data_IF_458967906421
#
_entry.id   IF_458967906421
#
_cell.length_a   1.000
_cell.length_b   1.000
_cell.length_c   1.000
_cell.angle_alpha   90.00
_cell.angle_beta   90.00
_cell.angle_gamma   90.00
#
_symmetry.space_group_name_H-M   'P 1'
#
loop_
_entity.id
_entity.type
_entity.pdbx_description
1 polymer ?
#
# COMPACT_ATOMS: atom_id res chain seq x y z
N UNK A 1 25.21 -4.78 52.24
CA UNK A 1 25.38 -5.85 51.58
C UNK A 1 24.14 -5.02 50.26
N UNK A 2 24.52 -5.21 49.42
CA UNK A 2 23.81 -4.43 48.04
C UNK A 2 23.76 -5.22 46.60
N UNK A 3 22.90 -5.14 46.66
CA UNK A 3 21.96 -6.24 45.44
C UNK A 3 22.36 -5.48 44.08
N UNK A 4 23.28 -5.94 43.13
CA UNK A 4 22.94 -5.19 41.66
C UNK A 4 21.65 -5.26 40.79
N UNK A 5 20.96 -4.48 40.66
CA UNK A 5 20.32 -4.22 39.45
C UNK A 5 20.83 -4.07 38.37
N UNK A 6 21.07 -5.90 37.39
CA UNK A 6 20.92 -6.14 36.22
C UNK A 6 20.63 -7.45 35.54
N UNK A 7 19.35 -7.29 35.38
CA UNK A 7 18.73 -8.29 34.39
C UNK A 7 17.15 -8.04 34.50
N UNK A 8 16.95 -6.90 33.40
CA UNK A 8 15.54 -6.42 33.55
C UNK A 8 15.37 -5.95 32.16
N UNK A 9 15.88 -6.20 30.85
CA UNK A 9 15.59 -5.65 29.31
C UNK A 9 15.63 -6.83 28.73
N UNK A 10 16.11 -7.79 28.83
CA UNK A 10 16.42 -8.89 27.91
C UNK A 10 15.57 -10.07 27.64
N UNK A 11 14.27 -9.64 27.84
CA UNK A 11 13.45 -11.22 27.97
C UNK A 11 12.13 -11.30 27.42
N UNK A 12 11.89 -10.36 26.48
CA UNK A 12 10.28 -9.54 26.31
C UNK A 12 10.22 -10.50 24.60
N UNK A 13 11.14 -11.15 24.12
CA UNK A 13 10.82 -11.57 22.79
C UNK A 13 10.81 -12.91 22.62
N UNK A 14 10.77 -13.83 23.57
CA UNK A 14 11.25 -15.31 23.51
C UNK A 14 10.17 -16.11 23.31
N UNK A 15 8.67 -15.74 23.68
CA UNK A 15 7.57 -16.58 23.85
C UNK A 15 6.54 -16.04 23.19
N UNK A 16 6.57 -16.61 21.50
CA UNK A 16 5.44 -16.31 20.71
C UNK A 16 5.43 -18.04 20.17
N UNK A 17 4.62 -18.72 20.98
CA UNK A 17 4.07 -19.92 20.25
C UNK A 17 4.77 -20.71 19.09
N UNK A 18 5.16 -22.10 20.31
CA UNK A 18 4.86 -22.86 19.02
C UNK A 18 3.53 -23.82 18.78
N UNK A 19 3.16 -23.19 18.13
CA UNK A 19 2.19 -23.74 16.97
C UNK A 19 2.23 -24.62 16.16
N UNK A 20 1.67 -26.07 16.75
CA UNK A 20 1.75 -26.88 15.71
C UNK A 20 1.93 -26.32 14.32
N UNK A 21 3.17 -27.18 13.94
CA UNK A 21 3.39 -27.57 12.08
C UNK A 21 2.51 -28.29 12.24
N UNK A 22 1.12 -28.34 11.24
CA UNK A 22 0.80 -29.48 10.26
C UNK A 22 1.29 -29.30 9.14
N UNK A 23 1.84 -30.48 8.69
CA UNK A 23 3.13 -31.18 7.69
C UNK A 23 1.87 -30.75 6.18
N UNK A 24 1.98 -28.99 6.02
CA UNK A 24 1.38 -29.09 4.35
C UNK A 24 3.00 -28.59 4.09
N UNK A 25 3.99 -29.64 3.35
CA UNK A 25 5.01 -29.41 2.62
C UNK A 25 4.90 -28.17 2.11
N UNK A 26 6.25 -27.66 1.66
CA UNK A 26 6.29 -26.60 0.60
C UNK A 26 6.08 -26.69 -0.48
N UNK A 27 4.81 -26.54 -0.54
CA UNK A 27 3.93 -26.25 -1.92
C UNK A 27 4.74 -24.85 -2.56
N UNK A 28 6.23 -24.98 -3.12
CA UNK A 28 6.21 -23.72 -3.81
C UNK A 28 5.35 -22.81 -4.43
N UNK A 29 5.33 -21.23 -3.94
CA UNK A 29 4.50 -20.54 -4.76
C UNK A 29 3.55 -20.63 -5.24
N UNK A 30 2.42 -21.50 -4.65
CA UNK A 30 1.21 -22.49 -5.63
C UNK A 30 1.00 -21.66 -6.71
N UNK A 31 0.95 -23.37 -7.69
CA UNK A 31 0.92 -22.42 -9.43
C UNK A 31 -0.82 -22.22 -9.16
N UNK A 32 -1.61 -22.11 -8.11
CA UNK A 32 -3.33 -21.92 -7.85
C UNK A 32 -3.37 -20.73 -8.14
N UNK A 33 -4.27 -20.01 -9.46
CA UNK A 33 -4.43 -18.46 -9.13
C UNK A 33 -4.96 -17.77 -8.13
N UNK A 34 -4.18 -16.63 -7.30
CA UNK A 34 -4.13 -15.97 -6.02
C UNK A 34 -5.73 -16.08 -5.32
N UNK A 35 -5.90 -17.13 -4.52
CA UNK A 35 -6.74 -17.93 -3.99
C UNK A 35 -8.17 -16.37 -3.57
N UNK A 36 -9.44 -17.13 -3.57
CA UNK A 36 -10.48 -16.73 -2.93
C UNK A 36 -10.65 -15.45 -1.99
N UNK A 37 -10.01 -16.19 -1.10
CA UNK A 37 -9.61 -15.81 0.46
C UNK A 37 -8.27 -14.73 0.17
N UNK A 38 -8.41 -13.56 0.39
CA UNK A 38 -7.87 -12.43 0.27
C UNK A 38 -6.75 -12.43 1.22
N UNK A 39 -6.94 -12.87 2.71
CA UNK A 39 -5.81 -13.02 3.38
C UNK A 39 -4.87 -14.32 3.08
N UNK A 40 -5.15 -14.73 2.46
CA UNK A 40 -4.88 -16.09 1.58
C UNK A 40 -3.06 -15.83 0.89
N UNK A 41 -3.60 -14.85 0.19
CA UNK A 41 -3.09 -14.33 -1.39
C UNK A 41 -1.79 -13.71 -0.77
N UNK A 42 -0.81 -13.69 -1.96
CA UNK A 42 0.89 -13.20 -1.30
C UNK A 42 1.04 -11.81 -1.40
N UNK A 43 2.28 -10.88 -1.25
CA UNK A 43 2.69 -9.64 -1.63
C UNK A 43 2.95 -9.98 -3.27
N UNK A 44 3.11 -10.54 -3.66
CA UNK A 44 3.39 -10.99 -5.23
C UNK A 44 2.38 -12.24 -5.41
N UNK A 45 2.03 -12.14 -7.36
CA UNK A 45 1.12 -13.20 -8.10
C UNK A 45 2.66 -14.32 -8.25
N UNK A 46 2.25 -15.44 -8.65
CA UNK A 46 2.85 -16.45 -8.86
C UNK A 46 3.47 -16.29 -10.71
N UNK A 47 4.02 -17.18 -11.08
CA UNK A 47 4.91 -17.13 -12.18
C UNK A 47 3.72 -17.23 -13.61
N UNK A 48 4.15 -16.17 -14.22
CA UNK A 48 3.23 -15.95 -15.35
C UNK A 48 2.07 -15.40 -15.09
N UNK A 49 1.76 -14.72 -13.89
CA UNK A 49 0.51 -13.92 -13.53
C UNK A 49 0.38 -12.76 -13.86
N UNK A 50 -0.51 -12.71 -14.75
CA UNK A 50 -1.10 -10.66 -15.08
C UNK A 50 -1.56 -10.94 -14.22
N UNK A 51 -1.26 -9.20 -13.83
CA UNK A 51 -2.28 -8.66 -12.45
C UNK A 51 -2.72 -6.69 -12.79
N UNK A 52 -3.97 -6.60 -13.07
CA UNK A 52 -4.31 -5.47 -13.47
C UNK A 52 -5.01 -4.66 -12.10
N UNK A 53 -4.87 -3.37 -11.92
CA UNK A 53 -5.40 -3.35 -10.36
C UNK A 53 -5.96 -1.64 -10.90
N UNK A 54 -7.09 -1.20 -10.96
CA UNK A 54 -7.58 -0.10 -10.90
C UNK A 54 -8.17 0.48 -9.80
N UNK A 55 -7.53 1.89 -9.72
CA UNK A 55 -8.67 2.39 -8.39
C UNK A 55 -9.40 3.97 -9.16
N UNK A 56 -9.81 3.92 -8.89
CA UNK A 56 -10.86 5.14 -8.81
C UNK A 56 -11.35 5.72 -8.05
N UNK A 57 -10.05 6.90 -7.89
CA UNK A 57 -10.97 7.66 -6.24
C UNK A 57 -11.17 9.16 -6.57
N UNK A 58 -12.18 9.45 -5.21
CA UNK A 58 -13.22 10.98 -5.32
C UNK A 58 -12.67 11.75 -3.68
N UNK A 59 -12.21 12.48 -4.51
CA UNK A 59 -12.68 13.40 -3.24
C UNK A 59 -13.81 13.39 -2.42
N UNK A 60 -14.03 13.28 -0.96
CA UNK A 60 -15.01 12.98 -0.65
C UNK A 60 -15.47 14.83 0.54
N UNK A 61 -14.31 15.83 0.62
CA UNK A 61 -14.03 16.52 1.51
C UNK A 61 -15.28 17.19 1.23
N UNK A 62 -15.50 18.29 2.72
CA UNK A 62 -16.87 19.40 2.32
C UNK A 62 -16.42 20.34 1.48
N UNK A 63 -17.06 20.68 1.01
CA UNK A 63 -16.74 21.76 -0.43
C UNK A 63 -16.06 21.46 -1.33
N UNK A 64 -15.58 20.08 -1.36
CA UNK A 64 -14.52 19.37 -2.32
C UNK A 64 -14.75 17.96 -2.87
N UNK A 65 -16.48 17.48 -2.65
CA UNK A 65 -16.79 16.61 -3.68
C UNK A 65 -16.52 16.46 -4.92
N UNK A 66 -15.71 14.92 -5.35
CA UNK A 66 -15.67 15.16 -7.00
C UNK A 66 -14.74 15.70 -7.50
N UNK A 67 -13.95 16.60 -6.22
CA UNK A 67 -12.27 17.58 -7.03
C UNK A 67 -11.20 17.09 -6.01
N UNK A 68 -10.57 16.15 -6.69
CA UNK A 68 -10.52 15.52 -7.99
C UNK A 68 -11.38 14.22 -7.75
N UNK A 69 -11.61 13.62 -9.21
CA UNK A 69 -12.26 12.64 -9.87
C UNK A 69 -10.66 12.03 -10.35
N UNK A 70 -10.09 10.89 -10.07
CA UNK A 70 -8.57 10.12 -10.60
C UNK A 70 -9.07 9.12 -10.98
N UNK A 71 -8.17 7.90 -12.05
CA UNK A 71 -8.29 6.44 -12.17
C UNK A 71 -6.89 6.31 -12.04
N UNK A 72 -5.97 5.07 -11.76
CA UNK A 72 -5.07 4.91 -11.34
C UNK A 72 -4.74 3.56 -11.64
N UNK A 73 -4.03 3.25 -13.35
CA UNK A 73 -4.04 1.56 -13.53
C UNK A 73 -3.09 0.57 -13.60
N UNK A 74 -3.05 0.13 -12.40
CA UNK A 74 -1.46 -0.55 -12.17
C UNK A 74 -1.75 -1.78 -13.05
N UNK A 75 -0.77 -2.47 -13.85
CA UNK A 75 -0.62 -3.40 -14.09
C UNK A 75 1.10 -4.01 -13.81
N UNK A 76 0.87 -4.98 -13.77
CA UNK A 76 1.64 -5.90 -13.09
C UNK A 76 2.09 -7.56 -13.65
N UNK A 77 3.01 -7.99 -13.89
CA UNK A 77 3.59 -9.48 -14.58
C UNK A 77 4.40 -10.03 -13.62
N UNK A 78 4.32 -11.57 -13.30
CA UNK A 78 5.21 -12.02 -12.57
C UNK A 78 5.45 -12.91 -13.31
N UNK A 79 7.24 -12.34 -13.65
CA UNK A 79 8.16 -12.95 -14.23
C UNK A 79 8.36 -14.18 -14.12
N UNK A 80 8.74 -14.60 -12.37
CA UNK A 80 8.91 -15.86 -11.30
C UNK A 80 7.99 -15.72 -10.77
N UNK A 81 8.06 -17.11 -9.58
CA UNK A 81 7.42 -17.05 -8.14
C UNK A 81 8.26 -16.15 -7.64
N UNK A 82 9.28 -15.49 -7.77
CA UNK A 82 9.85 -14.18 -6.87
C UNK A 82 10.15 -13.14 -7.44
N UNK A 83 9.98 -12.87 -9.27
CA UNK A 83 10.59 -11.63 -9.70
C UNK A 83 8.87 -11.27 -10.17
N UNK A 84 8.39 -9.98 -9.73
CA UNK A 84 7.17 -8.91 -10.59
C UNK A 84 8.18 -7.50 -10.66
N UNK A 85 7.28 -7.60 -11.97
CA UNK A 85 7.27 -6.26 -12.66
C UNK A 85 6.13 -5.38 -12.50
N UNK A 86 6.14 -4.30 -12.24
CA UNK A 86 5.05 -3.07 -12.23
C UNK A 86 4.91 -2.38 -13.02
N UNK A 87 3.93 -1.37 -13.68
CA UNK A 87 3.85 -0.69 -14.31
C UNK A 87 2.40 0.24 -13.43
N UNK A 88 3.12 1.09 -12.89
CA UNK A 88 2.24 1.74 -11.88
C UNK A 88 1.69 3.14 -11.66
N UNK A 89 0.88 3.67 -11.49
CA UNK A 89 -0.34 5.49 -11.18
C UNK A 89 -0.61 5.77 -10.07
N UNK A 90 -0.42 5.11 -8.93
CA UNK A 90 -1.08 5.13 -8.12
C UNK A 90 0.07 5.76 -6.93
N UNK A 91 1.19 6.33 -7.27
CA UNK A 91 2.58 6.81 -6.63
C UNK A 91 3.26 5.90 -5.48
N UNK A 92 3.78 6.39 -5.19
CA UNK A 92 4.68 5.47 -3.90
C UNK A 92 3.74 5.12 -2.75
N UNK A 93 3.05 5.93 -2.43
CA UNK A 93 1.87 5.78 -1.34
C UNK A 93 0.84 4.70 -1.46
N UNK A 94 1.32 3.96 -2.41
CA UNK A 94 0.41 2.71 -2.78
C UNK A 94 -1.40 2.96 -1.92
N UNK A 95 -1.51 1.87 -1.31
CA UNK A 95 -2.91 2.26 -1.07
C UNK A 95 -3.01 3.42 -0.70
N UNK A 96 -2.72 4.17 -0.04
CA UNK A 96 -2.71 5.34 -0.14
C UNK A 96 -2.75 6.34 -0.71
N UNK A 97 -2.86 6.30 -1.90
CA UNK A 97 -3.12 7.09 -3.28
C UNK A 97 -4.31 7.79 -2.97
N UNK A 98 -4.21 9.19 -3.04
CA UNK A 98 -5.44 10.39 -2.55
C UNK A 98 -5.75 10.46 -4.35
N UNK A 99 -6.90 11.10 -4.02
CA UNK A 99 -7.53 11.19 -5.51
C UNK A 99 -6.70 12.34 -5.79
N UNK A 100 -6.46 12.70 -7.35
CA UNK A 100 -5.92 13.50 -8.09
C UNK A 100 -4.24 12.69 -8.69
N UNK A 101 -4.26 11.33 -7.95
CA UNK A 101 -2.92 10.14 -9.15
C UNK A 101 -3.53 9.59 -9.90
N UNK A 102 -2.49 9.72 -11.01
CA UNK A 102 -2.72 8.92 -12.16
C UNK A 102 -3.68 9.77 -13.96
N UNK A 103 -4.81 9.06 -13.93
CA UNK A 103 -5.40 10.05 -14.95
C UNK A 103 -6.51 10.45 -14.41
N UNK A 104 -6.62 12.36 -13.84
CA UNK A 104 -7.30 13.25 -13.37
C UNK A 104 -8.35 13.44 -14.18
N UNK A 105 -9.96 13.77 -13.79
CA UNK A 105 -10.76 13.18 -14.75
C UNK A 105 -11.53 14.75 -14.75
N UNK A 106 -11.22 15.33 -13.36
CA UNK A 106 -12.01 16.66 -13.52
C UNK A 106 -11.53 18.21 -13.92
N UNK A 107 -10.21 18.15 -14.39
CA UNK A 107 -9.63 19.32 -14.84
C UNK A 107 -8.97 19.84 -13.80
N UNK A 108 -7.97 21.13 -14.63
CA UNK A 108 -7.67 22.03 -13.68
C UNK A 108 -8.33 22.69 -12.53
N UNK A 109 -9.62 23.28 -12.97
CA UNK A 109 -10.70 24.08 -11.93
C UNK A 109 -11.01 23.18 -10.60
N UNK A 110 -10.65 21.94 -10.71
CA UNK A 110 -11.23 21.22 -10.29
C UNK A 110 -9.94 20.01 -9.42
N UNK A 111 -8.86 20.50 -9.32
CA UNK A 111 -7.82 19.92 -8.74
C UNK A 111 -6.87 19.10 -9.18
N UNK A 112 -6.96 18.84 -10.60
CA UNK A 112 -6.06 18.50 -11.54
C UNK A 112 -5.54 19.07 -12.64
N UNK A 113 -4.06 19.30 -11.58
CA UNK A 113 -3.51 20.21 -12.80
C UNK A 113 -2.67 19.85 -14.10
N UNK A 114 -2.66 18.75 -14.22
CA UNK A 114 -2.82 18.06 -15.56
C UNK A 114 -3.75 16.62 -15.93
N UNK A 115 -4.46 16.01 -16.90
CA UNK A 115 -5.09 15.22 -16.88
C UNK A 115 -3.68 13.89 -16.69
N UNK A 116 -2.84 13.99 -16.90
CA UNK A 116 -1.80 12.49 -16.83
C UNK A 116 -0.50 12.99 -16.37
N UNK A 117 -0.03 13.05 -15.61
CA UNK A 117 1.54 13.56 -14.75
C UNK A 117 2.31 12.30 -14.40
N UNK A 118 2.04 11.02 -14.13
CA UNK A 118 2.89 10.79 -13.31
C UNK A 118 2.91 9.11 -13.84
N UNK A 119 3.83 8.07 -13.61
CA UNK A 119 4.08 6.82 -14.27
C UNK A 119 5.23 6.46 -13.37
N UNK A 120 4.82 5.01 -12.73
CA UNK A 120 6.05 4.57 -11.99
C UNK A 120 6.60 3.08 -12.54
N UNK A 121 7.60 2.97 -12.21
CA UNK A 121 8.19 1.11 -12.68
C UNK A 121 8.46 0.39 -11.33
N UNK A 122 7.62 -0.64 -11.33
CA UNK A 122 8.29 -1.26 -9.89
C UNK A 122 9.21 -2.36 -10.36
N UNK A 123 9.94 -3.20 -9.58
CA UNK A 123 10.63 -4.08 -9.35
C UNK A 123 10.01 -4.55 -7.74
N UNK A 124 9.69 -5.81 -7.80
CA UNK A 124 9.96 -6.70 -6.56
C UNK A 124 10.58 -7.82 -6.84
N UNK A 125 11.54 -8.42 -5.47
CA UNK A 125 11.96 -9.53 -5.35
C UNK A 125 11.29 -10.28 -4.15
N UNK A 126 11.03 -11.33 -4.88
CA UNK A 126 10.25 -12.45 -2.87
C UNK A 126 11.64 -12.77 -1.98
N UNK A 127 11.56 -12.45 -0.84
CA UNK A 127 12.55 -13.06 0.07
C UNK A 127 12.34 -13.89 0.78
N UNK A 128 11.13 -14.13 1.30
CA UNK A 128 10.55 -15.26 2.00
C UNK A 128 9.27 -15.68 1.47
N UNK A 129 9.18 -16.85 1.30
CA UNK A 129 7.90 -17.87 1.39
C UNK A 129 7.15 -18.22 2.98
N UNK A 130 5.58 -18.47 3.04
CA UNK A 130 5.23 -19.26 4.48
C UNK A 130 4.55 -18.37 4.75
N UNK A 131 4.39 -18.36 6.42
CA UNK A 131 3.63 -17.64 7.09
C UNK A 131 3.44 -15.97 7.00
N UNK A 132 4.85 -15.74 6.74
CA UNK A 132 5.45 -14.38 6.46
C UNK A 132 6.07 -14.32 5.37
N UNK A 133 5.00 -13.48 3.66
CA UNK A 133 5.20 -13.37 3.15
C UNK A 133 6.36 -12.04 2.96
N UNK A 134 6.98 -12.28 2.30
CA UNK A 134 8.84 -10.91 2.08
C UNK A 134 8.86 -10.55 0.74
N UNK A 135 8.88 -9.42 0.31
CA UNK A 135 9.23 -9.34 -0.57
C UNK A 135 10.86 -7.67 -0.98
N UNK A 136 10.89 -7.64 -1.17
CA UNK A 136 11.89 -6.00 -1.59
C UNK A 136 11.09 -5.57 -2.76
N UNK A 137 11.01 -4.37 -2.78
CA UNK A 137 10.79 -3.69 -3.92
C UNK A 137 11.62 -2.33 -4.47
N UNK A 138 11.71 -2.32 -5.34
CA UNK A 138 12.79 -1.00 -6.05
C UNK A 138 11.39 0.07 -6.87
N UNK A 139 11.04 1.20 -6.55
CA UNK A 139 10.68 1.55 -8.07
C UNK A 139 10.80 2.89 -8.70
N UNK A 140 10.73 3.33 -9.77
CA UNK A 140 11.46 4.72 -10.27
C UNK A 140 10.36 5.42 -10.69
N UNK A 141 9.41 6.27 -9.96
CA UNK A 141 8.72 7.32 -10.24
C UNK A 141 9.08 8.29 -10.87
N UNK A 142 8.20 8.87 -12.21
CA UNK A 142 8.22 9.75 -12.72
C UNK A 142 6.87 10.89 -12.07
N UNK A 143 6.95 11.94 -11.05
CA UNK A 143 6.14 12.18 -10.79
C UNK A 143 4.86 13.08 -11.00
N UNK A 144 6.15 13.81 -11.43
CA UNK A 144 5.56 14.97 -12.78
C UNK A 144 6.47 14.98 -14.08
N UNK A 145 6.04 15.45 -14.71
CA UNK A 145 6.66 15.69 -16.34
C UNK A 145 6.80 17.17 -16.58
N UNK A 146 6.53 18.24 -16.06
CA UNK A 146 6.79 19.38 -16.16
C UNK A 146 6.73 20.59 -15.27
N UNK A 147 8.16 20.70 -14.46
CA UNK A 147 9.60 19.86 -14.72
C UNK A 147 8.76 18.86 -14.43
N UNK A 148 10.35 18.04 -15.11
CA UNK A 148 10.28 16.14 -14.66
C UNK A 148 11.13 15.89 -13.41
N UNK A 149 10.02 15.54 -12.33
CA UNK A 149 10.35 14.79 -11.10
C UNK A 149 10.68 14.00 -11.36
N UNK A 150 11.40 13.53 -10.54
CA UNK A 150 11.83 11.72 -10.49
C UNK A 150 12.46 11.44 -9.08
N UNK A 151 12.14 10.25 -8.35
CA UNK A 151 12.21 9.55 -7.43
C UNK A 151 12.62 7.98 -7.24
N UNK A 152 13.38 7.84 -6.96
CA UNK A 152 13.78 6.13 -6.42
C UNK A 152 13.18 6.24 -4.91
N UNK A 153 12.04 4.89 -4.85
CA UNK A 153 11.93 4.32 -4.30
C UNK A 153 12.46 2.62 -3.78
N UNK A 154 13.00 2.76 -2.02
CA UNK A 154 13.60 1.24 -2.16
C UNK A 154 12.74 1.08 -0.71
N UNK A 155 12.02 0.00 -0.66
CA UNK A 155 11.01 -0.46 0.08
C UNK A 155 11.06 -1.99 0.20
N UNK A 156 10.06 -2.71 1.36
CA UNK A 156 9.72 -3.73 1.93
C UNK A 156 8.55 -4.24 2.15
N UNK A 157 8.02 -5.04 0.99
CA UNK A 157 6.51 -5.80 1.50
C UNK A 157 6.28 -6.85 1.63
N UNK A 158 5.85 -6.67 3.69
CA UNK A 158 5.81 -7.86 4.19
C UNK A 158 3.92 -8.35 4.41
N UNK A 159 3.57 -9.54 4.41
CA UNK A 159 2.37 -10.14 4.68
C UNK A 159 2.38 -11.36 6.01
N UNK A 160 2.07 -10.94 7.06
CA UNK A 160 2.21 -12.05 7.94
C UNK A 160 0.88 -11.97 7.98
N UNK A 161 0.13 -13.87 8.26
CA UNK A 161 -0.88 -14.06 8.49
C UNK A 161 -1.18 -14.38 10.26
N UNK A 162 -2.14 -13.80 10.58
CA UNK A 162 -2.08 -14.07 11.78
C UNK A 162 -3.67 -14.69 12.34
N UNK A 163 -3.55 -16.22 12.28
CA UNK A 163 -4.16 -17.38 11.86
C UNK A 163 -5.04 -17.51 10.47
N UNK A 164 -6.24 -18.01 10.36
CA UNK A 164 -6.85 -18.53 9.29
C UNK A 164 -7.42 -17.24 8.38
N UNK A 165 -8.20 -16.19 9.31
CA UNK A 165 -8.76 -15.38 8.91
C UNK A 165 -8.23 -13.79 9.01
N UNK A 166 -7.22 -13.55 9.34
CA UNK A 166 -6.39 -12.33 9.89
C UNK A 166 -5.28 -12.60 8.99
N UNK A 167 -4.95 -11.50 8.38
CA UNK A 167 -3.69 -10.92 7.73
C UNK A 167 -3.18 -9.80 8.06
N UNK A 168 -1.97 -9.33 8.32
CA UNK A 168 -1.44 -7.66 8.23
C UNK A 168 -0.50 -7.36 7.31
N UNK A 169 -0.38 -6.38 6.59
CA UNK A 169 0.47 -5.90 5.24
C UNK A 169 0.90 -4.82 5.89
N UNK A 170 2.46 -4.51 6.07
CA UNK A 170 2.86 -3.65 5.83
C UNK A 170 3.51 -3.59 4.41
N UNK A 171 4.18 -1.98 4.18
CA UNK A 171 4.92 -2.10 2.96
C UNK A 171 6.31 -0.46 3.39
N UNK A 172 6.74 -0.33 4.06
CA UNK A 172 7.57 0.90 4.41
C UNK A 172 8.44 0.94 3.03
N UNK A 173 9.11 1.88 2.58
CA UNK A 173 9.51 2.78 1.80
C UNK A 173 10.33 4.18 1.86
N UNK A 174 11.84 4.23 1.88
CA UNK A 174 12.16 5.53 1.58
C UNK A 174 11.70 5.81 0.26
N UNK A 175 11.44 7.19 -0.24
CA UNK A 175 11.77 7.54 -1.53
C UNK A 175 13.07 8.65 -1.67
N UNK A 176 13.81 8.72 -2.29
CA UNK A 176 14.59 9.57 -2.80
C UNK A 176 14.61 10.24 -4.02
N UNK A 177 14.44 11.97 -3.82
CA UNK A 177 14.41 12.34 -4.63
C UNK A 177 15.64 12.64 -5.96
N UNK A 178 15.53 12.40 -6.75
CA UNK A 178 16.35 12.10 -8.21
C UNK A 178 16.55 13.71 -8.70
N UNK A 179 15.69 14.30 -8.82
CA UNK A 179 15.50 15.73 -9.57
C UNK A 179 14.44 16.62 -8.86
N UNK A 180 14.90 17.91 -8.85
CA UNK A 180 14.00 19.04 -8.05
C UNK A 180 14.33 19.14 -6.70
N UNK A 181 15.64 18.38 -6.17
CA UNK A 181 15.95 18.30 -4.50
C UNK A 181 15.67 19.07 -3.71
N UNK A 182 15.95 20.56 -4.33
CA UNK A 182 15.93 21.80 -3.31
C UNK A 182 14.48 22.10 -3.49
N UNK A 183 13.99 21.68 -4.07
CA UNK A 183 12.18 22.06 -3.97
C UNK A 183 11.28 20.59 -3.22
N UNK A 184 11.90 19.57 -3.61
CA UNK A 184 11.13 17.83 -3.00
C UNK A 184 11.98 17.64 -2.06
N UNK A 185 11.22 17.03 -1.02
CA UNK A 185 12.46 16.56 0.07
C UNK A 185 12.21 14.43 -0.20
N UNK A 186 12.93 14.19 0.06
CA UNK A 186 13.55 12.84 0.31
C UNK A 186 11.95 12.17 1.32
N UNK A 187 11.20 11.09 1.04
CA UNK A 187 10.14 10.52 1.99
C UNK A 187 10.19 9.48 2.72
N UNK A 188 9.16 9.28 3.86
CA UNK A 188 8.92 8.61 4.12
C UNK A 188 7.80 7.90 4.14
N UNK A 189 7.43 6.59 3.80
CA UNK A 189 6.30 6.09 3.50
C UNK A 189 6.29 4.49 4.59
N UNK A 190 5.16 4.52 5.62
CA UNK A 190 5.02 3.48 6.34
C UNK A 190 3.33 2.72 5.97
N UNK A 191 2.83 2.25 4.94
CA UNK A 191 1.09 1.85 4.47
C UNK A 191 1.29 0.67 5.73
N UNK A 192 0.06 0.65 6.34
CA UNK A 192 -0.69 -0.79 7.39
C UNK A 192 -1.40 -0.91 7.09
N UNK A 193 -1.76 -2.01 6.59
CA UNK A 193 -3.38 -2.43 6.32
C UNK A 193 -3.19 -4.02 7.22
N UNK A 194 -4.57 -3.89 8.60
CA UNK A 194 -5.08 -5.34 8.94
C UNK A 194 -5.88 -5.86 7.76
N UNK A 195 -6.22 -6.90 7.12
CA UNK A 195 -6.92 -7.47 6.95
C UNK A 195 -8.10 -8.82 7.94
N UNK A 196 -9.53 -9.00 7.68
CA UNK A 196 -10.26 -9.69 8.14
C UNK A 196 -10.85 -10.32 7.07
N UNK A 197 -11.08 -11.75 7.22
CA UNK A 197 -12.10 -12.71 6.51
C UNK A 197 -13.04 -12.93 6.84
N UNK A 198 -14.18 -11.87 6.52
CA UNK A 198 -15.38 -12.14 7.18
C UNK A 198 -16.41 -13.30 6.29
N UNK A 199 -16.23 -13.41 5.20
CA UNK A 199 -16.68 -14.70 4.44
C UNK A 199 -16.37 -15.40 3.28
N UNK A 200 -16.61 -16.07 2.58
CA UNK A 200 -15.93 -16.86 1.86
C UNK A 200 -14.98 -15.67 0.80
N UNK A 201 -15.96 -14.58 0.21
CA UNK A 201 -15.52 -13.89 -1.17
C UNK A 201 -14.91 -12.52 -0.39
N UNK A 202 -15.54 -12.43 0.87
CA UNK A 202 -15.87 -10.77 1.70
C UNK A 202 -14.23 -10.84 2.75
N UNK A 203 -13.88 -9.51 2.31
CA UNK A 203 -13.14 -9.47 3.34
C UNK A 203 -13.20 -7.72 3.70
N UNK A 204 -12.65 -7.51 4.93
CA UNK A 204 -12.68 -6.03 5.25
C UNK A 204 -11.32 -5.35 5.64
N UNK A 205 -11.12 -4.42 5.67
CA UNK A 205 -9.82 -4.05 5.82
C UNK A 205 -10.18 -2.61 6.95
N UNK A 206 -9.02 -2.98 7.75
CA UNK A 206 -8.67 -1.36 8.67
C UNK A 206 -7.10 -0.73 7.87
N UNK A 207 -7.31 0.28 7.89
CA UNK A 207 -5.59 0.89 6.76
C UNK A 207 -5.18 1.76 7.26
N UNK A 208 -3.88 2.34 8.26
CA UNK A 208 -3.46 3.12 8.35
C UNK A 208 -2.13 3.28 8.27
N UNK A 209 -0.93 4.57 7.83
CA UNK A 209 0.24 4.36 8.22
C UNK A 209 1.01 5.60 8.57
N UNK A 210 1.93 6.15 7.41
CA UNK A 210 2.68 7.11 7.71
C UNK A 210 3.08 7.57 6.45
N UNK A 211 3.22 8.71 6.15
CA UNK A 211 3.68 9.55 5.18
C UNK A 211 4.54 10.84 5.73
N UNK A 212 5.72 10.77 5.37
CA UNK A 212 6.02 12.76 5.87
C UNK A 212 7.84 12.54 5.15
N UNK A 213 7.86 13.86 4.90
CA UNK A 213 9.56 14.17 4.13
C UNK A 213 10.07 13.77 5.59
N UNK A 214 11.91 13.80 4.95
CA UNK A 214 12.77 13.56 6.21
C UNK A 214 13.12 14.46 6.53
N UNK A 215 13.31 15.74 5.78
CA UNK A 215 13.98 16.74 6.49
C UNK A 215 12.69 17.62 7.10
N UNK A 216 11.80 17.59 7.13
CA UNK A 216 10.63 18.16 7.57
C UNK A 216 9.63 17.35 8.29
N UNK A 217 10.43 16.23 8.76
CA UNK A 217 9.18 15.14 9.69
C UNK A 217 8.52 15.87 10.03
N UNK A 218 9.05 16.73 11.36
CA UNK A 218 7.88 16.94 12.62
C UNK A 218 6.66 18.20 12.19
N UNK A 219 6.50 18.29 10.76
CA UNK A 219 6.01 19.71 10.09
C UNK A 219 5.28 18.92 8.92
N UNK A 220 5.46 17.76 8.54
CA UNK A 220 4.85 17.36 7.20
C UNK A 220 4.49 15.85 7.45
N UNK A 221 4.37 14.68 8.78
CA UNK A 221 3.36 13.67 8.70
C UNK A 221 2.33 13.83 8.74
N UNK A 222 1.59 12.82 7.81
CA UNK A 222 0.42 12.49 7.77
C UNK A 222 -0.31 11.02 8.32
N UNK A 223 -0.88 10.72 8.92
CA UNK A 223 -1.44 9.33 9.54
C UNK A 223 -2.94 9.40 8.74
N UNK A 224 -2.84 8.81 7.58
CA UNK A 224 -4.70 8.59 7.36
C UNK A 224 -4.81 7.36 8.54
N UNK A 225 -6.12 7.28 8.17
CA UNK A 225 -7.46 5.88 8.61
C UNK A 225 -8.47 5.63 7.92
N UNK A 226 -8.30 4.51 7.84
CA UNK A 226 -9.71 4.10 6.89
C UNK A 226 -10.09 2.89 6.54
N UNK A 227 -11.24 2.41 6.35
CA UNK A 227 -11.39 0.72 6.15
C UNK A 227 -11.94 1.16 4.86
N UNK A 228 -12.07 -0.17 4.35
CA UNK A 228 -11.82 -1.24 2.95
C UNK A 228 -13.03 -2.37 3.15
N UNK A 229 -13.61 -2.58 2.20
CA UNK A 229 -13.82 -3.74 1.95
C UNK A 229 -13.32 -4.42 0.52
N UNK A 230 -13.34 -5.24 0.21
CA UNK A 230 -12.89 -6.42 -0.78
C UNK A 230 -13.93 -7.34 -1.18
N UNK A 231 -14.18 -7.51 -2.07
CA UNK A 231 -15.40 -8.89 -2.44
C UNK A 231 -14.59 -9.78 -3.66
N UNK A 232 -14.71 -10.82 -3.56
CA UNK A 232 -13.97 -11.62 -4.87
C UNK A 232 -15.22 -12.21 -5.20
N UNK A 233 -15.42 -11.70 -6.60
CA UNK A 233 -16.67 -12.06 -7.77
C UNK A 233 -16.22 -12.70 -8.04
N UNK A 234 -15.06 -13.37 -8.78
CA UNK A 234 -14.48 -14.59 -9.52
C UNK A 234 -13.37 -14.70 -8.63
N UNK A 235 -12.50 -16.39 -9.14
CA UNK A 235 -10.98 -16.23 -8.97
C UNK A 235 -10.11 -15.21 -9.45
N UNK A 236 -10.84 -14.53 -10.96
CA UNK A 236 -9.76 -13.64 -11.63
C UNK A 236 -10.48 -11.94 -11.30
N UNK A 237 -11.46 -11.96 -10.50
CA UNK A 237 -11.40 -10.52 -10.46
C UNK A 237 -12.40 -10.30 -9.12
N UNK A 238 -11.89 -8.96 -8.53
CA UNK A 238 -11.86 -8.85 -7.09
C UNK A 238 -13.05 -7.13 -7.52
N UNK A 239 -13.61 -6.88 -6.82
CA UNK A 239 -14.25 -5.66 -6.72
C UNK A 239 -13.89 -5.10 -5.17
N UNK A 240 -13.59 -3.84 -5.21
CA UNK A 240 -13.90 -3.32 -3.71
C UNK A 240 -13.86 -1.31 -3.61
N UNK A 241 -14.19 -1.12 -2.08
CA UNK A 241 -14.46 0.07 -1.81
C UNK A 241 -13.82 0.78 -0.62
N UNK A 242 -13.26 1.73 -0.64
CA UNK A 242 -12.61 2.09 0.42
C UNK A 242 -12.58 3.75 1.08
N UNK A 243 -13.09 3.99 2.43
CA UNK A 243 -13.27 5.14 2.82
C UNK A 243 -12.20 5.87 3.59
N UNK A 244 -11.37 7.01 3.31
CA UNK A 244 -10.36 7.12 4.46
C UNK A 244 -10.73 8.86 4.96
N UNK A 245 -10.10 8.93 6.17
CA UNK A 245 -9.85 10.15 6.51
C UNK A 245 -8.03 9.86 5.91
N UNK A 246 -7.74 11.84 5.58
CA UNK A 246 -6.11 11.20 4.27
C UNK A 246 -4.93 11.60 5.30
N UNK A 247 -5.78 12.24 6.86
CA UNK A 247 -4.42 12.48 7.34
C UNK A 247 -5.32 12.86 9.11
N UNK A 248 -5.79 11.93 9.55
CA UNK A 248 -6.51 11.92 10.92
C UNK A 248 -6.02 12.04 12.23
N UNK A 249 -4.53 11.69 12.31
CA UNK A 249 -3.76 11.15 13.21
C UNK A 249 -2.60 12.16 12.87
N UNK A 250 -2.03 12.76 11.94
CA UNK A 250 -1.24 13.62 11.15
C UNK A 250 -1.02 14.87 11.94
N UNK A 251 0.29 15.55 11.72
CA UNK A 251 0.44 16.97 11.33
C UNK A 251 -1.03 17.61 10.98
N UNK A 252 -1.53 18.83 11.93
CA UNK A 252 -2.74 19.55 11.28
C UNK A 252 -2.15 20.21 11.05
N UNK A 253 -2.44 20.64 9.18
CA UNK A 253 -2.21 22.03 8.59
C UNK A 253 -2.75 22.99 9.04
N UNK A 254 -2.49 24.54 8.91
CA UNK A 254 -3.26 25.41 9.40
C UNK A 254 -4.71 25.97 8.78
N UNK A 255 -5.67 26.08 9.10
CA UNK A 255 -6.62 26.10 8.59
C UNK A 255 -7.39 24.55 7.83
N UNK A 256 -6.91 23.80 8.16
CA UNK A 256 -7.54 21.87 7.80
C UNK A 256 -7.61 21.48 9.23
N UNK A 257 -8.97 21.07 9.52
CA UNK A 257 -8.93 20.22 10.55
C UNK A 257 -8.93 18.71 9.92
N UNK A 258 -7.86 18.01 10.99
CA UNK A 258 -7.55 16.54 10.86
C UNK A 258 -8.66 15.71 9.90
N UNK A 259 -9.83 15.40 10.61
CA UNK A 259 -11.14 14.89 9.81
C UNK A 259 -11.32 15.75 8.63
N UNK A 260 -10.92 16.82 7.87
CA UNK A 260 -11.73 17.32 6.91
C UNK A 260 -11.13 17.04 5.56
N UNK A 261 -10.29 16.60 4.93
CA UNK A 261 -9.47 15.33 3.78
C UNK A 261 -10.04 13.95 4.14
N UNK A 262 -10.71 13.69 3.65
CA UNK A 262 -11.75 12.43 2.90
C UNK A 262 -11.43 11.91 2.00
N UNK A 263 -11.17 10.88 1.51
CA UNK A 263 -11.21 9.99 -0.05
C UNK A 263 -12.06 8.88 0.17
N UNK A 264 -12.87 8.82 -0.99
CA UNK A 264 -13.41 7.74 -1.16
C UNK A 264 -13.04 6.90 -2.21
N UNK A 265 -13.01 5.62 -2.82
CA UNK A 265 -11.82 4.83 -3.39
C UNK A 265 -12.99 3.19 -3.93
N UNK A 266 -13.12 3.49 -5.50
CA UNK A 266 -13.57 1.89 -6.08
C UNK A 266 -12.13 1.27 -6.38
N UNK A 267 -11.77 -0.18 -6.13
CA UNK A 267 -11.03 -1.16 -6.51
C UNK A 267 -11.19 -1.97 -7.41
N UNK A 268 -10.52 -2.14 -8.35
CA UNK A 268 -11.37 -3.62 -9.36
C UNK A 268 -9.55 -4.23 -9.56
N UNK A 269 -9.86 -5.30 -9.59
CA UNK A 269 -8.86 -6.47 -9.17
C UNK A 269 -8.82 -7.37 -10.04
N UNK A 270 -8.38 -7.49 -11.43
CA UNK A 270 -8.44 -8.63 -12.33
C UNK A 270 -7.19 -9.25 -12.63
N UNK A 271 -6.83 -10.69 -12.78
CA UNK A 271 -5.90 -11.42 -12.41
C UNK A 271 -5.79 -12.85 -13.86
N UNK A 272 -4.67 -12.50 -14.60
CA UNK A 272 -4.98 -14.05 -15.45
C UNK A 272 -3.59 -14.90 -15.25
#
# INVERSE_FOLDING_TARGET
>A
MSIPRACLIGCVLASLASVAQADDEDAAASRAPDGQYAVMRGVQGPAGMFAARLLLGFNVSAGKAGDPISFAPDLYYSVTDTLQLGLVHDGPMGWQSRPGLGFCLTGQDHGCPHVYDNVGFDAMYGVSVGAVRLSTHTSLFLSHFSPVTMSLALGVMGKARLGSNVALLLDPKIAIELTERDTIDDALYVPLELQFQVGASTTLKLLTGLSAGLSTFADSYEIPVGIGLLQNLTRHLDIGLRFSFDNLLGHEPMGVGRADSRSLALLFNARS
#
